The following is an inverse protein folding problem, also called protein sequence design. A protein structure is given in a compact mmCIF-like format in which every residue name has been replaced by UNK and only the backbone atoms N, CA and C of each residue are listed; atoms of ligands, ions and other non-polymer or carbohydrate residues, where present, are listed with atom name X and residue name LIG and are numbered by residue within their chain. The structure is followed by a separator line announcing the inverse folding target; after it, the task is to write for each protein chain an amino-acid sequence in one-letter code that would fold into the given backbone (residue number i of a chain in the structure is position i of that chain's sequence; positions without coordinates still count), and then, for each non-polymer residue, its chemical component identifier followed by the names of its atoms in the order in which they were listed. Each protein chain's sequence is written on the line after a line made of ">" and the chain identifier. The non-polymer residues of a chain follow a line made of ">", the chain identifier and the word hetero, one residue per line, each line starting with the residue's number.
data_IF_887973113051
#
_entry.id   IF_887973113051
#
_cell.length_a   1.000
_cell.length_b   1.000
_cell.length_c   1.000
_cell.angle_alpha   90.00
_cell.angle_beta   90.00
_cell.angle_gamma   90.00
#
_symmetry.space_group_name_H-M   'P 1'
#
loop_
_entity.id
_entity.type
_entity.pdbx_description
1 polymer ?
#
# COMPACT_ATOMS: atom_id res chain seq x y z
N UNK A 1 25.59 -4.08 9.43
CA UNK A 1 25.08 -3.49 8.32
C UNK A 1 23.78 -2.83 8.38
N UNK A 2 24.22 -1.84 8.06
CA UNK A 2 23.53 -0.78 7.19
C UNK A 2 23.42 0.62 7.25
N UNK A 3 24.61 0.83 6.48
CA UNK A 3 24.66 2.11 5.71
C UNK A 3 24.10 2.02 4.15
N UNK A 4 23.14 2.59 4.00
CA UNK A 4 22.79 2.76 1.83
C UNK A 4 21.59 2.59 1.67
N UNK A 5 20.63 2.38 2.88
CA UNK A 5 19.26 1.90 1.90
C UNK A 5 18.00 3.31 1.74
N UNK A 6 17.85 4.38 2.20
CA UNK A 6 17.08 5.22 2.17
C UNK A 6 16.38 5.28 0.75
N UNK A 7 17.24 5.07 -0.12
CA UNK A 7 16.98 4.72 -1.69
C UNK A 7 16.14 2.96 -1.57
N UNK A 8 16.18 2.42 -1.03
CA UNK A 8 15.57 0.83 -0.99
C UNK A 8 14.16 1.20 -0.45
N UNK A 9 14.34 1.65 0.72
CA UNK A 9 13.11 2.04 1.63
C UNK A 9 12.27 2.68 1.03
N UNK A 10 12.98 4.39 0.32
CA UNK A 10 11.86 4.60 -1.08
C UNK A 10 11.25 3.97 -2.09
N UNK A 11 11.70 3.07 -2.44
CA UNK A 11 11.27 1.84 -3.60
C UNK A 11 10.67 0.93 -3.31
N UNK A 12 10.45 0.40 -2.01
CA UNK A 12 10.08 -0.71 -1.53
C UNK A 12 8.65 0.11 -0.69
N UNK A 13 8.89 1.31 -0.44
CA UNK A 13 7.79 2.38 0.23
C UNK A 13 6.84 2.75 -1.05
N UNK A 14 7.43 2.96 -2.23
CA UNK A 14 6.30 3.02 -3.46
C UNK A 14 5.56 1.51 -3.81
N UNK A 15 6.59 0.51 -3.86
CA UNK A 15 5.82 -1.05 -4.57
C UNK A 15 4.56 -1.39 -2.85
N UNK A 16 5.29 -1.06 -2.10
CA UNK A 16 3.82 -1.36 -0.89
C UNK A 16 2.84 -0.43 -1.55
N UNK A 17 2.70 1.05 -1.65
CA UNK A 17 2.09 1.70 -1.84
C UNK A 17 0.64 1.52 -2.74
N UNK A 18 1.17 1.12 -4.13
CA UNK A 18 0.35 0.57 -4.88
C UNK A 18 -0.48 -0.71 -5.21
N UNK A 19 0.67 -1.96 -4.30
CA UNK A 19 -0.37 -3.15 -3.64
C UNK A 19 -1.32 -2.88 -3.08
N UNK A 20 -1.54 -1.77 -2.15
CA UNK A 20 -1.99 -1.84 -0.92
C UNK A 20 -3.45 -0.92 -1.54
N UNK A 21 -2.93 0.35 -2.81
CA UNK A 21 -4.06 1.00 -3.29
C UNK A 21 -4.46 0.13 -3.95
N UNK A 22 -4.07 -1.01 -4.40
CA UNK A 22 -4.91 -2.16 -5.48
C UNK A 22 -5.78 -3.05 -4.90
N UNK A 23 -5.25 -3.24 -3.21
CA UNK A 23 -6.27 -4.26 -2.67
C UNK A 23 -7.37 -3.54 -1.67
N UNK A 24 -7.28 -2.14 -1.69
CA UNK A 24 -8.01 -1.14 -1.51
C UNK A 24 -8.99 -0.99 -2.36
N UNK A 25 -8.39 -0.86 -3.71
CA UNK A 25 -9.85 -0.67 -4.51
C UNK A 25 -10.60 -2.27 -4.84
N UNK A 26 -10.11 -2.82 -4.47
CA UNK A 26 -10.35 -4.12 -4.77
C UNK A 26 -11.87 -5.21 -4.03
N UNK A 27 -11.14 -4.65 -2.83
CA UNK A 27 -12.01 -5.00 -1.93
C UNK A 27 -13.18 -4.08 -1.55
N UNK A 28 -13.64 -3.08 -2.54
CA UNK A 28 -14.26 -2.14 -2.64
C UNK A 28 -15.46 -2.33 -3.48
N UNK A 29 -15.04 -2.81 -4.49
CA UNK A 29 -15.80 -3.82 -5.77
C UNK A 29 -16.69 -4.84 -5.68
N UNK A 30 -18.13 -4.79 -5.56
CA UNK A 30 -18.84 -5.81 -5.15
C UNK A 30 -18.87 -6.58 -6.55
N UNK A 31 -18.78 -8.60 -6.03
CA UNK A 31 -19.29 -9.03 -7.36
C UNK A 31 -18.16 -10.04 -7.50
N UNK A 32 -17.15 -9.30 -6.97
CA UNK A 32 -15.56 -10.48 -7.55
C UNK A 32 -15.65 -11.04 -5.83
N UNK A 33 -14.59 -12.33 -6.32
CA UNK A 33 -14.42 -13.27 -5.18
C UNK A 33 -13.39 -12.73 -4.19
N UNK A 34 -13.48 -11.98 -3.11
CA UNK A 34 -12.20 -11.87 -2.35
C UNK A 34 -11.95 -12.88 -1.91
N UNK A 35 -10.40 -12.63 -1.95
CA UNK A 35 -10.14 -14.53 -0.62
C UNK A 35 -9.71 -13.84 0.53
N UNK A 36 -9.49 -14.47 1.58
CA UNK A 36 -9.05 -14.18 2.84
C UNK A 36 -10.19 -13.41 3.49
N UNK A 37 -11.77 -13.85 3.31
CA UNK A 37 -13.19 -12.91 4.24
C UNK A 37 -13.62 -14.54 4.93
N UNK A 38 -13.86 -13.71 6.15
CA UNK A 38 -14.91 -14.93 6.70
C UNK A 38 -16.72 -14.66 6.92
N UNK A 39 -16.84 -13.47 6.01
CA UNK A 39 -18.05 -13.33 5.78
C UNK A 39 -18.09 -13.82 4.14
N UNK A 40 -19.74 -13.50 3.45
CA UNK A 40 -19.74 -13.95 2.17
C UNK A 40 -18.74 -12.99 1.06
N UNK A 41 -17.78 -13.98 0.38
CA UNK A 41 -16.67 -13.36 -0.56
C UNK A 41 -17.19 -13.00 -1.60
N UNK A 42 -18.48 -12.58 -2.08
CA UNK A 42 -18.92 -11.47 -2.95
C UNK A 42 -19.18 -10.06 -2.45
N UNK A 43 -19.56 -9.95 -1.20
CA UNK A 43 -19.96 -8.76 -1.04
C UNK A 43 -18.42 -7.63 -1.08
N UNK A 44 -18.96 -6.10 -0.66
CA UNK A 44 -18.05 -5.40 -0.86
C UNK A 44 -17.46 -5.54 1.12
N UNK A 45 -15.93 -5.69 1.21
CA UNK A 45 -15.19 -5.43 2.52
C UNK A 45 -15.01 -4.18 3.07
N UNK A 46 -15.99 -3.46 3.38
CA UNK A 46 -14.81 -1.77 3.57
C UNK A 46 -14.03 -1.85 4.70
N UNK A 47 -14.48 -2.55 5.54
CA UNK A 47 -12.80 -2.99 6.87
C UNK A 47 -11.38 -3.72 6.10
N UNK A 48 -11.49 -4.22 5.18
CA UNK A 48 -10.44 -4.89 4.42
C UNK A 48 -10.02 -3.26 3.59
N UNK A 49 -10.88 -2.36 2.90
CA UNK A 49 -10.73 -1.42 2.31
C UNK A 49 -10.19 -0.89 3.04
N UNK A 50 -10.57 -0.02 4.12
CA UNK A 50 -10.11 0.92 5.21
C UNK A 50 -8.82 0.45 5.79
N UNK A 51 -8.50 -0.57 5.98
CA UNK A 51 -7.31 -1.47 6.57
C UNK A 51 -6.20 -1.33 5.30
N UNK A 52 -6.11 -1.69 3.95
CA UNK A 52 -5.25 -1.44 3.19
C UNK A 52 -5.73 0.00 2.58
N UNK A 53 -6.16 1.12 2.58
CA UNK A 53 -6.26 2.25 2.53
C UNK A 53 -5.23 2.84 3.44
N UNK A 54 -5.84 2.96 4.64
CA UNK A 54 -4.82 3.04 5.72
C UNK A 54 -3.22 3.00 5.21
N UNK A 55 -3.06 1.97 5.22
CA UNK A 55 -1.51 1.46 5.18
C UNK A 55 -0.46 1.58 3.58
N UNK A 56 -2.14 2.08 2.26
CA UNK A 56 -1.50 3.14 1.40
C UNK A 56 -1.02 4.70 1.87
N UNK A 57 -1.66 4.93 2.73
CA UNK A 57 -1.38 6.30 3.01
C UNK A 57 0.06 6.14 3.95
N UNK A 58 0.27 5.28 4.37
CA UNK A 58 1.39 5.01 5.43
C UNK A 58 2.77 5.05 4.77
N UNK A 59 2.55 4.26 3.82
CA UNK A 59 3.36 3.52 2.62
C UNK A 59 4.07 4.64 1.84
N UNK A 60 2.56 5.65 1.40
CA UNK A 60 2.58 7.14 0.82
C UNK A 60 3.60 7.96 1.81
N UNK A 61 3.38 8.07 2.68
CA UNK A 61 4.18 9.04 4.22
C UNK A 61 5.75 8.42 3.72
N UNK A 62 5.71 7.02 4.18
CA UNK A 62 7.04 6.56 4.40
C UNK A 62 8.08 6.80 2.98
N UNK A 63 7.36 6.57 1.98
CA UNK A 63 8.16 7.19 0.61
C UNK A 63 8.65 8.37 0.36
N UNK A 64 7.51 9.49 0.89
CA UNK A 64 8.16 11.13 1.10
C UNK A 64 9.25 10.93 1.69
N UNK A 65 9.08 10.18 2.93
CA UNK A 65 10.45 10.57 4.26
C UNK A 65 11.22 10.19 3.87
N UNK A 66 11.33 8.89 3.06
CA UNK A 66 12.72 8.61 2.49
C UNK A 66 13.22 8.97 1.15
N UNK A 67 12.15 10.32 0.45
CA UNK A 67 12.60 10.27 -0.92
C UNK A 67 14.62 10.84 -1.09
N UNK A 68 14.95 10.32 -2.33
CA UNK A 68 16.29 10.78 -2.38
C UNK A 68 16.64 12.24 -2.69
N UNK A 69 16.42 13.01 -1.75
CA UNK A 69 16.95 14.26 -2.42
C UNK A 69 18.12 14.47 -3.60
N UNK A 70 17.72 15.31 -4.56
CA UNK A 70 18.37 15.55 -5.53
C UNK A 70 19.69 16.52 -5.72
N UNK A 71 20.58 15.25 -5.33
CA UNK A 71 22.24 16.94 -5.46
C UNK A 71 21.94 17.77 -6.94
N UNK A 72 21.51 18.35 -7.14
CA UNK A 72 21.84 19.71 -8.15
C UNK A 72 23.10 19.74 -7.89
N UNK A 73 24.42 19.32 -9.19
CA UNK A 73 25.67 19.94 -9.30
C UNK A 73 25.75 21.08 -9.84
#
# INVERSE_FOLDING_TARGET
>A
MGGSNNRAVFYAAIVVAIIALVLCVFYIIPGVTHPFVSSDPTAAHYKHAAAFGALAVLAIIGALVTRPKSTVR
#
